data_IF_050070755571
#
_entry.id   IF_050070755571
#
_cell.length_a   1.000
_cell.length_b   1.000
_cell.length_c   1.000
_cell.angle_alpha   90.00
_cell.angle_beta   90.00
_cell.angle_gamma   90.00
#
_symmetry.space_group_name_H-M   'P 1'
#
loop_
_entity.id
_entity.type
_entity.pdbx_description
1 polymer ?
#
# COMPACT_ATOMS: atom_id res chain seq x y z
N UNK A 1 14.85 29.32 22.45
CA UNK A 1 15.60 27.96 22.44
C UNK A 1 14.40 26.86 23.68
N UNK A 2 13.98 25.24 23.25
CA UNK A 2 14.07 24.85 22.50
C UNK A 2 12.23 23.81 22.29
N UNK A 3 11.40 24.27 21.76
CA UNK A 3 10.36 23.39 21.82
C UNK A 3 10.82 22.47 21.14
N UNK A 4 11.37 21.34 21.31
CA UNK A 4 11.62 19.58 20.59
C UNK A 4 10.07 19.06 20.34
N UNK A 5 9.27 19.11 19.13
CA UNK A 5 8.30 18.17 19.11
C UNK A 5 8.41 17.18 19.61
N UNK A 6 7.65 16.57 20.65
CA UNK A 6 8.25 14.96 20.41
C UNK A 6 7.79 14.09 19.15
N UNK A 7 8.05 13.30 18.63
CA UNK A 7 7.89 12.54 17.49
C UNK A 7 6.01 12.39 17.34
N UNK A 8 5.25 12.86 16.58
CA UNK A 8 4.17 12.98 15.93
C UNK A 8 4.05 11.21 16.17
N UNK A 9 3.23 11.09 16.58
CA UNK A 9 2.59 9.47 17.49
C UNK A 9 2.59 8.74 15.69
N UNK A 10 3.44 7.74 15.47
CA UNK A 10 3.02 6.84 14.19
C UNK A 10 2.05 7.12 13.94
N UNK A 11 1.58 7.53 12.74
CA UNK A 11 0.79 7.57 11.74
C UNK A 11 0.55 5.79 11.49
N UNK A 12 -0.25 5.60 12.41
CA UNK A 12 -0.48 3.85 11.50
C UNK A 12 -1.05 3.86 10.21
N UNK A 13 0.02 2.99 9.56
CA UNK A 13 -0.64 3.34 8.09
C UNK A 13 -2.29 2.22 7.93
N UNK A 14 -2.59 1.76 9.03
CA UNK A 14 -3.86 1.31 9.46
C UNK A 14 -4.77 1.50 10.36
N UNK A 15 -5.67 2.20 10.36
CA UNK A 15 -6.64 2.64 11.34
C UNK A 15 -7.04 1.50 12.63
N UNK A 16 -6.95 0.68 12.09
CA UNK A 16 -7.16 -0.69 12.94
C UNK A 16 -5.94 -1.07 13.28
N UNK A 17 -5.27 -0.81 13.38
CA UNK A 17 -3.56 -1.39 13.64
C UNK A 17 -3.08 -2.75 12.90
N UNK A 18 -3.71 -3.27 12.18
CA UNK A 18 -3.29 -4.12 11.24
C UNK A 18 -3.74 -4.09 9.67
N UNK A 19 -3.00 -4.76 8.31
CA UNK A 19 -3.70 -4.40 6.86
C UNK A 19 -3.48 -5.74 6.55
N UNK A 20 -4.42 -5.96 5.90
CA UNK A 20 -4.64 -7.15 5.07
C UNK A 20 -4.43 -7.48 3.31
N UNK A 21 -3.96 -8.38 2.99
CA UNK A 21 -3.40 -8.41 1.57
C UNK A 21 -4.81 -8.18 0.77
N UNK A 22 -4.54 -7.02 -0.22
CA UNK A 22 -5.64 -6.72 -1.25
C UNK A 22 -5.19 -7.30 -2.59
N UNK A 23 -4.14 -7.05 -2.77
CA UNK A 23 -3.57 -7.71 -4.13
C UNK A 23 -2.38 -7.62 -4.23
N UNK A 24 -1.78 -8.37 -5.30
CA UNK A 24 -0.04 -8.07 -5.83
C UNK A 24 -0.15 -7.59 -7.12
N UNK A 25 0.35 -6.59 -7.15
CA UNK A 25 0.66 -5.87 -8.63
C UNK A 25 2.26 -6.77 -9.50
N UNK A 26 1.66 -6.92 -10.56
CA UNK A 26 3.46 -7.77 -11.21
C UNK A 26 4.14 -6.44 -11.25
N UNK A 27 4.38 -4.95 -11.79
CA UNK A 27 4.66 -4.00 -11.17
C UNK A 27 5.52 -4.11 -10.22
N UNK A 28 6.62 -3.50 -9.92
CA UNK A 28 7.59 -3.02 -9.13
C UNK A 28 7.28 -1.27 -8.49
N UNK A 29 7.86 -0.88 -7.36
CA UNK A 29 7.72 0.05 -7.04
C UNK A 29 8.24 1.32 -8.31
N UNK A 30 9.72 0.95 -8.60
CA UNK A 30 9.91 2.31 -9.25
C UNK A 30 9.25 2.19 -10.74
N UNK A 31 8.21 1.47 -11.38
CA UNK A 31 7.39 1.11 -12.27
C UNK A 31 6.24 1.89 -12.03
N UNK A 32 5.26 1.78 -11.20
CA UNK A 32 4.84 2.86 -10.36
C UNK A 32 4.59 3.25 -9.77
N UNK A 33 6.16 4.24 -9.54
CA UNK A 33 6.34 5.41 -9.47
C UNK A 33 6.36 6.13 -10.82
N UNK A 34 7.19 6.38 -11.72
CA UNK A 34 6.67 6.25 -12.90
C UNK A 34 6.06 6.55 -13.48
N UNK A 35 4.85 5.10 -13.41
CA UNK A 35 3.47 4.91 -14.46
C UNK A 35 2.49 5.78 -13.56
N UNK A 36 2.32 6.50 -12.17
CA UNK A 36 1.42 6.45 -11.35
C UNK A 36 1.53 8.00 -10.78
N UNK A 37 3.03 8.52 -11.08
CA UNK A 37 3.48 9.54 -10.00
C UNK A 37 3.65 9.55 -8.46
N UNK A 38 3.78 8.47 -8.06
CA UNK A 38 3.58 7.82 -6.60
C UNK A 38 5.20 7.88 -6.08
N UNK A 39 5.34 8.56 -5.04
CA UNK A 39 6.37 8.74 -4.15
C UNK A 39 6.46 7.57 -2.77
N UNK A 40 7.72 6.81 -3.06
CA UNK A 40 7.96 5.50 -2.08
C UNK A 40 8.64 6.16 -1.07
N UNK A 41 8.34 5.98 0.30
CA UNK A 41 9.48 6.34 0.88
C UNK A 41 9.99 5.09 1.97
N UNK A 42 10.88 5.38 2.80
CA UNK A 42 11.64 4.12 3.43
C UNK A 42 11.17 3.91 4.91
N UNK A 43 10.66 2.45 4.89
CA UNK A 43 10.48 2.57 6.41
C UNK A 43 10.68 1.35 7.17
N UNK A 44 10.10 0.75 8.31
CA UNK A 44 10.62 -0.21 8.81
C UNK A 44 9.57 -1.29 9.68
N UNK A 45 8.85 -2.18 9.58
CA UNK A 45 8.39 -2.66 10.80
C UNK A 45 8.76 -3.92 11.40
N UNK A 46 8.21 -4.79 12.08
CA UNK A 46 9.04 -5.81 13.41
C UNK A 46 9.63 -6.89 12.43
N UNK A 47 9.60 -6.83 11.41
CA UNK A 47 10.32 -8.03 10.25
C UNK A 47 11.38 -7.53 9.89
N UNK A 48 11.18 -6.49 8.83
CA UNK A 48 12.24 -5.76 8.15
C UNK A 48 12.44 -4.21 7.97
N UNK A 49 13.56 -3.66 7.01
CA UNK A 49 12.82 -2.49 6.09
C UNK A 49 11.91 -2.75 5.04
N UNK A 50 10.99 -1.62 4.92
CA UNK A 50 10.34 -1.64 3.69
C UNK A 50 9.77 -0.40 2.75
N UNK A 51 9.58 -0.10 1.98
CA UNK A 51 9.42 0.88 0.90
C UNK A 51 8.03 0.55 0.90
N UNK A 52 7.66 1.96 1.10
CA UNK A 52 6.10 2.04 0.80
C UNK A 52 5.35 3.10 0.47
N UNK A 53 4.16 3.43 -0.04
CA UNK A 53 3.42 4.47 -0.94
C UNK A 53 1.71 4.17 0.31
N UNK A 54 1.23 5.18 0.64
CA UNK A 54 -0.06 5.62 0.63
C UNK A 54 -0.92 5.92 -0.45
N UNK A 55 -2.25 5.42 -0.85
CA UNK A 55 -2.83 5.61 -2.00
C UNK A 55 -4.24 5.87 -1.38
N UNK A 56 -4.37 6.95 -1.26
CA UNK A 56 -6.02 7.75 -1.10
C UNK A 56 -7.08 7.29 -1.97
N UNK A 57 -7.52 6.39 -1.68
CA UNK A 57 -9.11 6.61 -3.09
C UNK A 57 -9.97 6.99 -2.58
N UNK A 58 -11.26 6.63 -2.94
CA UNK A 58 -12.33 7.57 -2.97
C UNK A 58 -12.94 7.15 -1.36
N UNK A 59 -13.78 7.72 -0.98
CA UNK A 59 -14.50 7.24 0.01
C UNK A 59 -14.03 7.29 1.43
N UNK A 60 -12.59 7.76 1.53
CA UNK A 60 -11.63 8.14 2.70
C UNK A 60 -11.60 6.48 2.99
N UNK A 61 -11.15 5.41 1.73
CA UNK A 61 -10.51 4.56 1.96
C UNK A 61 -8.89 4.80 1.91
N UNK A 62 -7.93 4.30 1.98
CA UNK A 62 -6.53 4.29 1.92
C UNK A 62 -5.90 2.59 1.66
N UNK A 63 -4.71 2.73 0.62
CA UNK A 63 -4.45 1.48 0.27
C UNK A 63 -2.89 1.68 0.73
N UNK A 64 -2.14 0.61 0.78
CA UNK A 64 -0.53 0.87 0.89
C UNK A 64 0.05 -0.02 -0.06
N UNK A 65 0.34 0.65 -0.85
CA UNK A 65 1.30 -0.16 -1.82
C UNK A 65 2.87 -0.30 -1.41
N UNK A 66 3.51 -1.61 -1.17
CA UNK A 66 4.74 -1.80 0.08
C UNK A 66 5.59 -3.29 -0.99
N UNK A 67 6.48 -2.58 -0.47
CA UNK A 67 7.84 -3.85 -0.41
C UNK A 67 8.49 -4.21 0.13
N UNK A 68 8.99 -5.61 0.71
CA UNK A 68 10.27 -5.54 2.04
C UNK A 68 11.38 -5.29 0.96
N UNK A 69 12.40 -4.92 1.83
CA UNK A 69 13.70 -5.08 1.46
C UNK A 69 14.18 -6.69 1.13
N UNK A 70 15.02 -7.03 -0.02
CA UNK A 70 15.12 -8.65 -0.35
C UNK A 70 14.05 -9.59 -0.36
N UNK A 71 12.62 -8.80 -0.12
CA UNK A 71 11.66 -10.42 -0.20
C UNK A 71 11.41 -10.63 -2.01
N UNK A 72 12.09 -12.04 -2.19
CA UNK A 72 12.82 -12.85 -3.29
C UNK A 72 10.79 -12.74 -4.39
N UNK A 73 10.00 -12.50 -3.59
CA UNK A 73 8.73 -12.23 -4.64
C UNK A 73 8.84 -11.41 -5.29
N UNK A 74 8.15 -11.47 -6.43
CA UNK A 74 7.95 -10.28 -7.52
C UNK A 74 6.62 -9.52 -7.13
N UNK A 75 6.69 -8.71 -7.65
CA UNK A 75 5.48 -7.00 -7.84
C UNK A 75 5.25 -6.55 -6.76
N UNK A 76 4.22 -5.97 -6.29
CA UNK A 76 4.13 -4.52 -4.99
C UNK A 76 2.93 -5.36 -4.87
N UNK A 77 3.04 -5.32 -3.16
CA UNK A 77 1.77 -5.82 -2.23
C UNK A 77 1.03 -4.87 -2.25
N UNK A 78 -0.12 -4.77 -2.23
CA UNK A 78 -1.13 -3.44 -1.77
C UNK A 78 -1.76 -4.19 -0.58
N UNK A 79 -1.94 -3.30 0.40
CA UNK A 79 -2.76 -3.93 1.63
C UNK A 79 -4.09 -2.84 1.88
N UNK A 80 -4.81 -3.03 2.57
CA UNK A 80 -5.78 -2.28 2.95
C UNK A 80 -6.27 -2.23 4.62
N UNK A 81 -6.65 -1.45 5.29
CA UNK A 81 -7.29 -1.51 6.97
C UNK A 81 -8.06 -2.63 7.52
N UNK A 82 -7.69 -3.90 7.81
CA UNK A 82 -8.16 -5.22 7.82
C UNK A 82 -10.02 -5.01 8.44
N UNK A 83 -10.20 -3.73 8.83
CA UNK A 83 -11.39 -2.78 9.09
C UNK A 83 -12.35 -2.45 7.90
N UNK A 84 -11.65 -2.71 6.20
CA UNK A 84 -12.13 -1.77 5.29
C UNK A 84 -12.73 -3.19 4.60
N UNK A 85 -13.64 -2.62 3.59
CA UNK A 85 -14.15 -3.26 2.71
C UNK A 85 -13.29 -3.73 1.63
N UNK A 86 -13.15 -5.13 1.78
CA UNK A 86 -11.86 -5.24 0.33
C UNK A 86 -13.11 -5.36 -1.29
N UNK A 87 -14.10 -5.42 -1.18
CA UNK A 87 -14.57 -5.43 -2.41
C UNK A 87 -14.74 -4.24 -2.96
N UNK A 88 -15.26 -3.27 -2.07
CA UNK A 88 -15.14 -2.04 -2.58
C UNK A 88 -13.47 -0.91 -2.77
N UNK A 89 -12.80 -1.11 -2.22
CA UNK A 89 -11.15 -1.40 -2.47
C UNK A 89 -10.50 -1.95 -2.80
N UNK A 90 -10.93 -2.69 -3.68
CA UNK A 90 -10.81 -3.45 -5.53
C UNK A 90 -11.54 -2.90 -6.33
N UNK A 91 -12.49 -2.26 -6.08
CA UNK A 91 -13.08 -1.47 -7.18
C UNK A 91 -12.58 -0.22 -7.08
N UNK A 92 -12.33 0.53 -6.23
CA UNK A 92 -11.95 1.75 -6.37
C UNK A 92 -10.38 1.97 -6.54
N UNK A 93 -9.36 0.96 -6.22
CA UNK A 93 -7.87 0.57 -6.68
C UNK A 93 -7.90 0.11 -8.53
N UNK A 94 -8.99 -0.78 -8.90
CA UNK A 94 -8.91 -0.41 -10.35
C UNK A 94 -9.04 0.86 -10.74
N UNK A 95 -9.84 1.72 -10.55
CA UNK A 95 -10.35 2.86 -10.97
C UNK A 95 -9.20 3.74 -10.97
N UNK A 96 -8.63 3.79 -9.72
CA UNK A 96 -7.59 4.83 -9.19
C UNK A 96 -6.84 4.80 -9.82
N UNK A 97 -6.02 3.64 -10.00
CA UNK A 97 -4.74 3.22 -11.48
C UNK A 97 -5.04 2.52 -12.90
N UNK A 98 -6.25 2.84 -13.00
CA UNK A 98 -6.85 2.44 -14.12
C UNK A 98 -6.25 0.97 -14.70
N UNK A 99 -6.67 0.22 -13.76
CA UNK A 99 -6.12 -1.25 -13.97
C UNK A 99 -6.74 -2.07 -15.24
N UNK A 100 -6.02 -2.69 -15.90
CA UNK A 100 -6.90 -3.42 -17.09
C UNK A 100 -6.05 -4.32 -16.86
N UNK A 101 -6.73 -5.69 -17.96
CA UNK A 101 -6.28 -6.81 -17.74
C UNK A 101 -4.88 -7.24 -18.43
N UNK A 102 -3.87 -6.37 -19.19
CA UNK A 102 -2.77 -6.79 -18.98
C UNK A 102 -1.59 -6.02 -17.97
N UNK A 103 -2.41 -5.68 -16.64
CA UNK A 103 -1.73 -5.44 -15.53
C UNK A 103 -1.41 -6.24 -14.47
N UNK A 104 -1.31 -7.50 -15.09
CA UNK A 104 -1.07 -8.66 -13.94
C UNK A 104 -0.91 -9.02 -12.43
N UNK A 105 -2.36 -8.88 -12.16
CA UNK A 105 -2.77 -8.61 -10.86
C UNK A 105 -3.29 -9.81 -10.38
N UNK A 106 -3.35 -9.98 -8.91
CA UNK A 106 -3.42 -11.37 -8.39
C UNK A 106 -4.17 -10.67 -7.12
N UNK A 107 -5.59 -10.85 -7.14
CA UNK A 107 -6.46 -10.87 -5.83
C UNK A 107 -5.90 -11.43 -5.26
N UNK A 108 -6.14 -11.27 -2.98
CA UNK A 108 -6.44 -12.19 -2.17
C UNK A 108 -7.89 -12.89 -2.81
N UNK A 109 -7.77 -13.91 -1.83
CA UNK A 109 -9.40 -14.70 -1.72
C UNK A 109 -9.64 -13.88 -0.47
N UNK A 110 -9.96 -12.33 -0.35
CA UNK A 110 -10.44 -11.52 0.92
C UNK A 110 -11.90 -12.39 1.31
N UNK A 111 -12.09 -12.73 2.28
CA UNK A 111 -13.35 -13.57 3.05
C UNK A 111 -14.55 -12.39 3.05
#
# INVERSE_FOLDING_TARGET
MSSQAAPTARATLFPSGDGEPLAVLAAELPDLAVRYGLSFVDGSDDLDALQFAVLDLAAAQSVVLSKHRGDPNPGTVVRIDANGDARQARAMLVAALDLGPGDDLWWSAAS
#
